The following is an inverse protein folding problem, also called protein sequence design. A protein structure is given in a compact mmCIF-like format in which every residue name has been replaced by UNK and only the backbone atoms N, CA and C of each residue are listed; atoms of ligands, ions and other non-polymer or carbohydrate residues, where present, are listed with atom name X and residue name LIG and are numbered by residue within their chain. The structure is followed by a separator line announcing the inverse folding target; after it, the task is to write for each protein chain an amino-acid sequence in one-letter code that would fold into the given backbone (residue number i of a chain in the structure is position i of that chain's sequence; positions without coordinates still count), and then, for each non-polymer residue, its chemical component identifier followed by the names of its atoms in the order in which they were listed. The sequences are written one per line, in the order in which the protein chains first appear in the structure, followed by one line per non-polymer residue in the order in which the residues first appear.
data_IF_173397748963
#
_entry.id   IF_173397748963
#
_cell.length_a   1.000
_cell.length_b   1.000
_cell.length_c   1.000
_cell.angle_alpha   90.00
_cell.angle_beta   90.00
_cell.angle_gamma   90.00
#
_symmetry.space_group_name_H-M   'P 1'
#
loop_
_entity.id
_entity.type
_entity.pdbx_description
1 polymer ?
#
# COMPACT_ATOMS: atom_id res chain seq x y z
N UNK A 1 2.52 -19.84 -17.87
CA UNK A 1 3.78 -18.83 -18.57
C UNK A 1 4.08 -17.64 -17.80
N UNK A 2 4.83 -16.83 -17.50
CA UNK A 2 5.36 -15.92 -15.98
C UNK A 2 5.25 -14.50 -17.40
N UNK A 3 5.00 -13.81 -16.89
CA UNK A 3 4.46 -12.56 -18.14
C UNK A 3 5.85 -11.71 -17.99
N UNK A 4 6.84 -12.03 -16.96
CA UNK A 4 8.06 -11.78 -17.51
C UNK A 4 8.78 -12.15 -18.51
N UNK A 5 8.95 -13.17 -18.93
CA UNK A 5 9.37 -14.06 -19.90
C UNK A 5 9.19 -13.05 -21.32
N UNK A 6 7.98 -12.42 -21.57
CA UNK A 6 7.14 -12.10 -22.67
C UNK A 6 7.75 -10.28 -22.83
N UNK A 7 8.09 -10.04 -21.48
CA UNK A 7 8.45 -8.28 -21.05
C UNK A 7 9.94 -8.71 -21.35
N UNK A 8 10.95 -9.55 -21.44
CA UNK A 8 12.54 -10.16 -21.50
C UNK A 8 12.39 -10.17 -23.24
N UNK A 9 11.96 -10.70 -23.93
CA UNK A 9 12.06 -11.44 -25.09
C UNK A 9 11.08 -11.33 -26.19
N UNK A 10 10.37 -10.85 -25.50
CA UNK A 10 8.75 -10.63 -26.01
C UNK A 10 8.09 -12.08 -26.30
N UNK A 11 8.19 -12.36 -28.18
CA UNK A 11 7.57 -13.44 -28.16
C UNK A 11 8.02 -14.68 -28.36
N UNK A 12 9.82 -14.07 -28.58
CA UNK A 12 10.95 -15.07 -29.25
C UNK A 12 11.01 -16.17 -27.35
N UNK A 13 11.19 -17.38 -28.27
CA UNK A 13 11.74 -18.39 -27.05
C UNK A 13 12.92 -18.44 -27.35
N UNK A 14 13.67 -19.53 -25.86
CA UNK A 14 14.84 -20.24 -25.74
C UNK A 14 15.05 -21.21 -26.58
N UNK A 15 15.75 -21.99 -27.78
CA UNK A 15 16.28 -22.65 -28.16
C UNK A 15 17.09 -23.18 -27.72
N UNK A 16 16.93 -24.42 -27.22
CA UNK A 16 18.30 -25.66 -26.02
C UNK A 16 18.74 -26.12 -27.23
N UNK A 17 18.70 -26.53 -28.22
CA UNK A 17 19.07 -27.22 -29.56
C UNK A 17 19.97 -26.34 -30.50
N UNK A 18 19.62 -25.04 -30.28
CA UNK A 18 20.54 -24.13 -30.78
C UNK A 18 21.70 -23.71 -29.71
N UNK A 19 21.24 -23.44 -28.61
CA UNK A 19 22.06 -22.94 -27.98
C UNK A 19 23.38 -23.92 -27.23
N UNK A 20 23.25 -25.13 -28.25
CA UNK A 20 24.22 -26.14 -27.61
C UNK A 20 25.16 -26.20 -29.01
N UNK A 21 24.52 -25.59 -30.01
CA UNK A 21 25.67 -25.26 -31.27
C UNK A 21 25.95 -24.05 -31.43
N UNK A 22 25.49 -22.95 -31.05
CA UNK A 22 25.43 -21.64 -31.97
C UNK A 22 25.83 -20.92 -30.08
N UNK A 23 27.25 -20.50 -29.35
CA UNK A 23 27.64 -20.02 -28.93
C UNK A 23 27.72 -18.50 -29.19
N UNK A 24 27.16 -17.69 -29.81
CA UNK A 24 27.02 -16.73 -29.91
C UNK A 24 25.34 -16.23 -29.68
N UNK A 25 24.47 -17.11 -30.15
CA UNK A 25 23.03 -17.43 -29.92
C UNK A 25 22.83 -17.17 -28.40
N UNK A 26 23.48 -18.22 -27.28
CA UNK A 26 23.54 -18.61 -26.59
C UNK A 26 24.52 -17.10 -25.47
N UNK A 27 25.38 -16.14 -26.20
CA UNK A 27 25.69 -15.58 -25.47
C UNK A 27 24.98 -14.34 -25.69
N UNK A 28 24.34 -13.84 -26.59
CA UNK A 28 23.10 -13.07 -27.29
C UNK A 28 22.38 -13.11 -26.10
N UNK A 29 21.96 -14.11 -25.93
CA UNK A 29 20.59 -14.49 -24.99
C UNK A 29 20.94 -13.82 -23.44
N UNK A 30 22.04 -14.42 -22.83
CA UNK A 30 22.36 -14.10 -21.33
C UNK A 30 22.53 -12.96 -21.14
N UNK A 31 23.37 -12.19 -22.19
CA UNK A 31 23.40 -10.57 -22.15
C UNK A 31 22.09 -10.16 -22.08
N UNK A 32 21.27 -10.22 -22.81
CA UNK A 32 19.91 -9.65 -23.11
C UNK A 32 19.33 -10.22 -21.20
N UNK A 33 19.58 -11.03 -20.70
CA UNK A 33 18.35 -11.47 -19.59
C UNK A 33 19.30 -10.60 -18.56
N UNK A 34 20.96 -10.14 -18.56
CA UNK A 34 21.64 -9.86 -17.62
C UNK A 34 21.26 -8.41 -17.70
N UNK A 35 21.33 -7.57 -18.84
CA UNK A 35 20.57 -6.55 -19.34
C UNK A 35 19.23 -6.42 -18.51
N UNK A 36 18.45 -7.17 -18.52
CA UNK A 36 16.68 -7.01 -18.21
C UNK A 36 16.79 -7.05 -16.67
N UNK A 37 17.49 -8.29 -15.82
CA UNK A 37 18.00 -7.93 -14.58
C UNK A 37 18.32 -6.96 -14.28
N UNK A 38 19.69 -5.93 -14.46
CA UNK A 38 19.85 -4.99 -14.30
C UNK A 38 18.80 -3.86 -14.22
N UNK A 39 18.18 -3.82 -15.69
CA UNK A 39 17.48 -2.81 -15.57
C UNK A 39 16.53 -2.72 -14.42
N UNK A 40 15.07 -3.86 -14.46
CA UNK A 40 14.52 -4.40 -13.20
C UNK A 40 15.03 -3.67 -11.37
N UNK A 41 16.60 -4.05 -11.60
CA UNK A 41 17.43 -4.00 -10.32
C UNK A 41 17.06 -2.48 -9.93
N UNK A 42 17.75 -2.06 -11.06
CA UNK A 42 17.82 -0.62 -11.28
C UNK A 42 16.47 0.73 -11.03
N UNK A 43 15.37 0.34 -11.55
CA UNK A 43 14.02 0.69 -11.17
C UNK A 43 13.39 0.88 -9.76
N UNK A 44 14.05 -0.01 -8.77
CA UNK A 44 13.80 -0.49 -7.57
C UNK A 44 14.42 1.03 -6.56
N UNK A 45 13.70 1.18 -5.58
CA UNK A 45 14.43 2.32 -4.65
C UNK A 45 15.61 1.70 -3.62
N UNK A 46 16.74 2.07 -3.43
CA UNK A 46 17.31 2.08 -3.00
C UNK A 46 17.12 1.42 -1.60
N UNK A 47 16.43 1.21 -1.17
CA UNK A 47 15.45 0.88 -0.27
C UNK A 47 15.56 -0.63 -0.72
N UNK A 48 14.19 -0.72 -1.09
CA UNK A 48 13.43 -1.74 -1.46
C UNK A 48 14.42 -2.98 -2.45
N UNK A 49 15.47 -2.58 -2.85
CA UNK A 49 16.97 -3.25 -3.58
C UNK A 49 17.41 -3.49 -2.23
N UNK A 50 17.58 -3.07 -0.90
CA UNK A 50 17.97 -3.60 0.22
C UNK A 50 16.76 -4.66 0.99
N UNK A 51 15.80 -4.36 0.80
CA UNK A 51 14.69 -5.34 1.64
C UNK A 51 14.62 -6.79 0.82
N UNK A 52 14.60 -6.57 -0.91
CA UNK A 52 14.74 -7.66 -1.57
C UNK A 52 16.46 -8.30 -1.87
N UNK A 53 17.52 -7.91 -1.19
CA UNK A 53 18.59 -8.26 -0.96
C UNK A 53 19.12 -8.67 -3.06
N UNK A 54 18.52 -7.99 -3.35
CA UNK A 54 18.69 -7.51 -4.92
C UNK A 54 20.08 -8.60 -5.03
N UNK A 55 21.39 -8.11 -4.66
CA UNK A 55 22.81 -8.28 -4.85
C UNK A 55 22.81 -9.75 -4.91
N UNK A 56 22.13 -10.59 -3.68
CA UNK A 56 21.91 -12.02 -3.57
C UNK A 56 21.98 -12.60 -5.29
N UNK A 57 21.16 -12.38 -6.38
CA UNK A 57 20.79 -13.34 -7.06
C UNK A 57 22.17 -13.05 -8.33
N UNK A 58 22.51 -14.84 -8.16
CA UNK A 58 23.26 -15.16 -9.23
C UNK A 58 22.53 -14.46 -10.84
N UNK A 59 23.73 -13.23 -11.38
CA UNK A 59 23.72 -13.42 -12.84
C UNK A 59 23.39 -14.74 -13.66
N UNK A 60 22.59 -15.15 -14.21
CA UNK A 60 22.07 -16.71 -14.59
C UNK A 60 20.47 -15.85 -15.62
N UNK A 61 20.53 -16.87 -16.52
CA UNK A 61 19.10 -16.72 -17.31
C UNK A 61 18.04 -16.52 -16.26
N UNK A 62 17.34 -17.10 -15.38
CA UNK A 62 16.60 -16.71 -14.47
C UNK A 62 16.52 -15.31 -13.62
N UNK A 63 17.59 -14.61 -13.55
CA UNK A 63 17.65 -13.94 -12.67
C UNK A 63 16.61 -13.14 -12.49
N UNK A 64 16.35 -12.24 -13.68
CA UNK A 64 15.30 -11.54 -13.77
C UNK A 64 13.97 -12.00 -13.60
N UNK A 65 13.32 -13.24 -13.70
CA UNK A 65 12.60 -13.68 -13.59
C UNK A 65 12.22 -14.16 -11.83
N UNK A 66 13.63 -14.84 -10.82
CA UNK A 66 13.54 -15.23 -10.15
C UNK A 66 12.73 -13.44 -8.73
N UNK A 67 13.81 -12.60 -9.35
CA UNK A 67 14.01 -11.43 -9.07
C UNK A 67 12.39 -10.78 -8.82
N UNK A 68 11.88 -10.43 -10.06
CA UNK A 68 10.52 -10.19 -10.37
C UNK A 68 9.35 -10.98 -9.62
N UNK A 69 9.69 -12.28 -9.43
CA UNK A 69 8.56 -12.92 -8.47
C UNK A 69 8.77 -12.71 -6.75
N UNK A 70 10.03 -12.25 -6.57
CA UNK A 70 10.44 -11.62 -5.42
C UNK A 70 9.72 -10.66 -5.08
N UNK A 71 9.72 -9.29 -6.13
CA UNK A 71 9.13 -8.07 -5.72
C UNK A 71 7.42 -8.27 -6.00
N UNK A 72 6.94 -9.22 -6.70
CA UNK A 72 5.47 -9.50 -6.95
C UNK A 72 5.20 -10.17 -5.36
N UNK A 73 6.15 -11.08 -4.89
CA UNK A 73 5.60 -12.02 -3.71
C UNK A 73 5.71 -10.49 -2.48
N UNK A 74 6.77 -9.43 -2.57
CA UNK A 74 6.86 -8.61 -1.77
C UNK A 74 5.40 -7.32 -1.77
N UNK A 75 5.06 -7.41 -2.77
CA UNK A 75 4.06 -6.41 -3.06
C UNK A 75 2.45 -7.43 -2.63
N UNK A 76 2.22 -8.55 -2.93
CA UNK A 76 1.45 -9.11 -2.58
C UNK A 76 1.40 -9.74 -1.49
N UNK A 77 2.45 -9.58 -0.30
CA UNK A 77 2.28 -9.95 1.18
C UNK A 77 0.82 -9.54 1.54
N UNK A 78 0.08 -10.26 2.53
CA UNK A 78 -1.19 -10.42 3.21
C UNK A 78 -2.15 -11.28 2.06
N UNK A 79 -3.48 -10.92 2.09
CA UNK A 79 -4.73 -11.16 1.31
C UNK A 79 -4.84 -10.61 -0.20
N UNK A 80 -3.60 -9.96 -0.49
CA UNK A 80 -3.22 -9.85 -2.53
C UNK A 80 -3.97 -8.56 -2.63
N UNK A 81 -4.60 -8.04 -1.48
CA UNK A 81 -5.23 -6.58 -1.35
C UNK A 81 -4.05 -5.22 -1.28
N UNK A 82 -3.68 -4.57 -1.76
CA UNK A 82 -2.85 -3.30 -1.97
C UNK A 82 -2.98 -2.18 -0.93
N UNK A 83 -2.29 -1.77 0.15
CA UNK A 83 -2.50 -0.72 0.74
C UNK A 83 -2.52 0.30 0.62
N UNK A 84 -1.85 0.93 -0.83
CA UNK A 84 -2.03 1.91 -1.29
C UNK A 84 -3.47 2.01 -1.78
N UNK A 85 -4.15 1.15 -2.77
CA UNK A 85 -5.11 1.50 -3.05
C UNK A 85 -6.62 1.31 -2.28
N UNK A 86 -6.29 0.74 -0.98
CA UNK A 86 -7.11 0.60 0.12
C UNK A 86 -6.67 2.02 0.80
N UNK A 87 -5.68 2.39 0.97
CA UNK A 87 -5.62 4.01 1.42
C UNK A 87 -6.60 4.77 0.66
N UNK A 88 -6.19 4.71 -0.70
CA UNK A 88 -7.02 5.95 -1.45
C UNK A 88 -8.18 5.12 -1.16
N UNK A 89 -9.15 4.53 -1.27
CA UNK A 89 -10.58 4.12 -0.96
C UNK A 89 -11.07 4.26 0.11
N UNK A 90 -9.99 4.63 0.88
CA UNK A 90 -10.55 5.20 2.77
C UNK A 90 -10.28 6.38 2.81
N UNK A 91 -9.53 7.41 1.75
CA UNK A 91 -9.86 8.90 1.46
C UNK A 91 -10.69 9.51 0.52
N UNK A 92 -11.03 8.60 0.00
CA UNK A 92 -12.27 9.07 -1.11
C UNK A 92 -13.80 8.63 -0.47
N UNK A 93 -13.69 7.90 1.01
CA UNK A 93 -15.14 7.30 1.04
C UNK A 93 -15.55 8.39 2.25
N UNK A 94 -16.55 8.75 1.16
CA UNK A 94 -17.48 10.04 2.00
C UNK A 94 -18.58 10.11 3.02
N UNK A 95 -19.08 9.86 4.57
CA UNK A 95 -20.36 9.74 4.59
C UNK A 95 -21.35 10.35 4.29
N UNK A 96 -22.52 9.44 4.00
CA UNK A 96 -23.36 9.98 2.79
C UNK A 96 -24.49 10.21 3.92
N UNK A 97 -25.47 11.27 3.12
CA UNK A 97 -26.59 11.42 3.95
C UNK A 97 -27.85 10.74 4.75
N UNK A 98 -28.15 9.60 3.92
CA UNK A 98 -28.80 8.23 3.82
C UNK A 98 -28.10 7.43 4.95
N UNK A 99 -26.79 7.76 5.06
CA UNK A 99 -26.27 6.34 5.32
C UNK A 99 -25.85 6.54 7.16
N UNK A 100 -26.33 5.60 8.00
CA UNK A 100 -26.14 5.82 9.41
C UNK A 100 -24.56 5.41 9.50
N UNK A 101 -24.15 6.75 10.42
CA UNK A 101 -22.73 6.84 11.26
C UNK A 101 -22.21 5.43 11.86
N UNK A 102 -23.10 4.38 12.04
CA UNK A 102 -22.24 3.14 12.73
C UNK A 102 -21.49 2.40 11.92
N UNK A 103 -22.68 2.41 10.63
CA UNK A 103 -22.38 1.76 9.45
C UNK A 103 -21.02 2.41 8.79
N UNK A 104 -21.18 3.61 8.54
CA UNK A 104 -19.78 4.22 8.13
C UNK A 104 -18.52 3.81 9.09
N UNK A 105 -18.25 3.70 10.39
CA UNK A 105 -17.30 3.75 11.04
C UNK A 105 -17.15 2.12 10.99
N UNK A 106 -17.74 1.31 11.12
CA UNK A 106 -17.46 0.31 10.82
C UNK A 106 -17.02 -0.37 9.41
N UNK A 107 -17.68 0.13 8.58
CA UNK A 107 -16.31 -0.01 6.98
C UNK A 107 -15.31 0.36 6.90
N UNK A 108 -14.88 1.65 7.82
CA UNK A 108 -13.29 2.87 7.67
C UNK A 108 -12.58 1.53 8.87
N UNK A 109 -13.22 0.96 10.19
CA UNK A 109 -12.10 -0.29 10.74
C UNK A 109 -12.38 -1.32 10.12
N UNK A 110 -13.38 -1.99 9.18
CA UNK A 110 -13.26 -2.82 8.44
C UNK A 110 -12.01 -2.50 6.91
N UNK A 111 -11.96 -1.94 7.10
CA UNK A 111 -10.69 -1.40 5.56
C UNK A 111 -9.65 -1.27 6.67
N UNK A 112 -9.49 -0.25 7.75
CA UNK A 112 -7.68 -0.40 8.65
C UNK A 112 -7.46 -1.73 9.24
N UNK A 113 -8.60 -3.00 9.53
CA UNK A 113 -8.11 -4.35 9.49
C UNK A 113 -7.13 -4.63 8.46
N UNK A 114 -8.10 -4.85 7.07
CA UNK A 114 -7.36 -5.51 6.01
C UNK A 114 -6.64 -4.54 5.27
N UNK A 115 -6.11 -3.09 6.01
CA UNK A 115 -4.90 -2.75 5.29
C UNK A 115 -3.68 -2.92 6.27
N UNK A 116 -3.45 -3.51 7.95
CA UNK A 116 -2.86 -3.85 8.83
C UNK A 116 -2.54 -5.51 8.23
N UNK A 117 -3.77 -5.77 7.70
CA UNK A 117 -3.51 -8.10 7.51
C UNK A 117 -3.00 -7.63 6.57
N UNK A 118 -2.19 -6.42 5.50
CA UNK A 118 -2.01 -6.64 4.04
C UNK A 118 -0.29 -5.46 4.35
N UNK A 119 0.19 -5.54 5.76
CA UNK A 119 1.44 -4.80 5.78
C UNK A 119 1.32 -3.33 5.73
N UNK A 120 0.55 -2.75 5.65
CA UNK A 120 0.53 -1.16 5.95
C UNK A 120 0.18 -1.14 7.51
N UNK A 121 -0.06 0.51 7.28
CA UNK A 121 0.21 1.03 8.63
C UNK A 121 -1.08 2.36 8.39
N UNK A 122 -1.52 1.97 9.78
CA UNK A 122 -2.58 3.34 9.68
C UNK A 122 -2.78 3.54 11.43
N UNK A 123 -2.17 4.54 12.54
CA UNK A 123 -2.78 4.94 13.70
C UNK A 123 -4.30 5.25 13.76
N UNK A 124 -4.97 5.32 15.20
CA UNK A 124 -6.11 5.24 15.74
C UNK A 124 -6.17 6.65 15.48
N UNK A 125 -5.14 7.41 15.56
CA UNK A 125 -5.65 8.86 15.53
C UNK A 125 -5.50 9.39 13.93
N UNK A 126 -4.55 8.68 13.30
CA UNK A 126 -4.89 9.15 11.93
C UNK A 126 -6.43 8.21 11.18
N UNK A 127 -7.12 7.69 11.67
CA UNK A 127 -8.41 7.05 11.45
C UNK A 127 -9.41 8.05 11.74
N UNK A 128 -9.18 8.57 13.10
CA UNK A 128 -10.05 9.41 13.62
C UNK A 128 -10.16 10.76 12.80
N UNK A 129 -8.54 11.58 12.45
CA UNK A 129 -8.51 12.68 11.70
C UNK A 129 -9.79 12.24 10.29
N UNK A 130 -9.63 10.90 9.74
CA UNK A 130 -10.13 10.83 8.22
C UNK A 130 -11.62 10.61 8.43
N UNK A 131 -11.96 10.09 9.45
CA UNK A 131 -13.24 9.62 9.78
C UNK A 131 -14.52 11.16 9.92
N UNK A 132 -13.61 12.14 11.11
CA UNK A 132 -13.60 13.50 10.68
C UNK A 132 -14.16 14.50 9.36
N UNK A 133 -12.65 14.39 8.32
CA UNK A 133 -12.43 14.66 7.63
C UNK A 133 -13.76 14.25 6.87
N UNK A 134 -14.19 13.34 6.13
CA UNK A 134 -14.99 12.47 5.46
C UNK A 134 -16.54 12.72 5.92
N UNK A 135 -16.38 13.27 7.07
CA UNK A 135 -18.01 13.65 7.68
C UNK A 135 -18.67 15.41 7.10
N UNK A 136 -17.52 15.63 6.10
CA UNK A 136 -18.42 16.91 5.95
C UNK A 136 -19.22 17.41 5.30
N UNK A 137 -19.91 16.05 4.32
CA UNK A 137 -21.18 16.45 3.63
C UNK A 137 -22.29 16.29 5.05
N UNK A 138 -22.17 15.74 5.85
CA UNK A 138 -23.29 15.34 6.79
C UNK A 138 -23.22 16.28 8.08
N UNK A 139 -21.81 16.34 8.46
CA UNK A 139 -21.84 17.34 9.51
C UNK A 139 -20.59 18.41 9.08
N UNK A 140 -20.98 19.33 8.52
CA UNK A 140 -19.80 20.14 7.73
C UNK A 140 -19.22 21.33 9.20
N UNK A 141 -20.20 21.46 10.10
CA UNK A 141 -19.73 22.60 11.03
C UNK A 141 -18.29 21.48 12.20
N UNK A 142 -18.80 20.14 12.31
CA UNK A 142 -17.97 19.40 13.09
C UNK A 142 -16.40 19.16 12.09
N UNK A 143 -16.74 19.02 10.64
CA UNK A 143 -15.42 18.72 9.98
C UNK A 143 -14.81 20.00 10.11
N UNK A 144 -15.72 21.06 9.97
CA UNK A 144 -14.88 22.46 9.76
C UNK A 144 -14.19 22.61 11.46
N UNK A 145 -14.73 22.72 11.73
CA UNK A 145 -14.26 22.79 13.91
C UNK A 145 -12.79 21.85 13.66
N UNK A 146 -13.01 20.75 13.05
CA UNK A 146 -11.67 20.04 13.24
C UNK A 146 -10.64 20.59 12.63
N UNK A 147 -10.75 20.70 10.82
CA UNK A 147 -10.05 21.26 9.85
C UNK A 147 -9.33 23.10 10.70
N UNK A 148 -10.17 23.28 11.15
CA UNK A 148 -9.50 25.07 11.83
C UNK A 148 -9.19 24.16 12.94
N UNK A 149 -9.14 23.79 13.82
CA UNK A 149 -8.79 23.14 15.35
C UNK A 149 -6.99 22.87 14.51
N UNK A 150 -6.57 21.72 13.68
CA UNK A 150 -5.49 20.47 13.11
C UNK A 150 -4.96 22.20 12.39
N UNK A 151 -4.77 23.36 12.42
CA UNK A 151 -4.56 24.51 11.38
C UNK A 151 -3.78 25.42 13.03
N UNK A 152 -4.65 24.63 13.96
CA UNK A 152 -3.44 25.44 15.03
C UNK A 152 -3.07 24.23 15.94
N UNK A 153 -1.72 24.53 16.41
CA UNK A 153 -1.20 23.15 16.81
C UNK A 153 -1.51 23.03 18.69
N UNK A 154 -2.45 22.48 18.24
CA UNK A 154 -2.95 21.52 19.57
C UNK A 154 -3.87 20.49 19.67
N UNK A 155 -2.91 19.03 19.64
CA UNK A 155 -3.38 17.70 19.05
C UNK A 155 -4.04 16.99 20.17
N UNK A 156 -4.88 16.37 19.42
CA UNK A 156 -5.40 15.21 20.14
C UNK A 156 -6.40 15.61 21.47
N UNK A 157 -6.64 16.88 22.24
CA UNK A 157 -7.33 16.92 22.78
C UNK A 157 -8.30 18.23 22.50
N UNK A 158 -8.43 18.78 21.50
CA UNK A 158 -9.85 19.18 20.96
C UNK A 158 -10.60 18.48 20.11
N UNK A 159 -9.62 17.72 19.55
CA UNK A 159 -10.15 16.76 18.87
C UNK A 159 -11.61 15.70 19.89
N UNK A 160 -11.28 15.19 20.84
CA UNK A 160 -12.13 14.79 21.92
C UNK A 160 -13.16 15.83 22.26
N UNK A 161 -13.01 17.22 22.14
CA UNK A 161 -13.88 18.04 22.74
C UNK A 161 -14.98 18.08 22.15
N UNK A 162 -14.84 18.25 20.40
CA UNK A 162 -15.57 18.20 19.39
C UNK A 162 -16.75 17.35 19.58
N UNK A 163 -16.14 16.38 19.32
CA UNK A 163 -16.79 14.54 19.52
C UNK A 163 -17.72 14.51 20.66
N UNK A 164 -17.98 15.26 21.92
CA UNK A 164 -18.17 15.31 23.36
C UNK A 164 -19.54 16.11 22.93
N UNK A 165 -19.55 17.20 22.08
CA UNK A 165 -20.57 18.25 21.62
C UNK A 165 -21.34 17.58 20.34
N UNK A 166 -20.89 16.86 19.74
CA UNK A 166 -22.34 16.27 18.79
C UNK A 166 -22.24 14.69 18.88
N UNK A 167 -22.00 14.27 19.81
CA UNK A 167 -22.78 13.11 20.03
C UNK A 167 -22.39 11.73 19.53
N UNK A 168 -21.23 12.29 19.18
CA UNK A 168 -20.58 10.84 18.53
C UNK A 168 -19.63 9.71 19.35
N UNK A 169 -20.54 9.06 20.17
CA UNK A 169 -20.06 8.14 21.31
C UNK A 169 -18.84 7.56 21.04
N UNK A 170 -19.07 6.46 20.08
CA UNK A 170 -18.51 5.63 19.28
C UNK A 170 -16.90 6.42 18.90
N UNK A 171 -16.95 7.18 18.10
CA UNK A 171 -15.70 7.91 18.16
C UNK A 171 -14.86 8.57 18.71
N UNK A 172 -15.40 8.85 20.07
CA UNK A 172 -15.14 9.56 21.74
C UNK A 172 -14.83 8.57 22.29
N UNK A 173 -15.35 7.09 22.03
CA UNK A 173 -14.37 5.93 22.98
C UNK A 173 -13.29 5.64 22.58
N UNK A 174 -13.59 5.48 20.88
CA UNK A 174 -11.97 5.10 20.06
C UNK A 174 -10.57 6.31 20.91
N UNK A 175 -11.28 7.72 20.52
CA UNK A 175 -10.17 8.61 21.00
C UNK A 175 -10.30 8.63 22.67
N UNK A 176 -10.60 7.94 23.13
CA UNK A 176 -10.96 7.95 24.79
C UNK A 176 -9.56 6.78 25.09
N UNK A 177 -9.72 6.03 24.24
CA UNK A 177 -8.94 4.20 24.13
C UNK A 177 -7.37 5.09 23.85
N UNK A 178 -6.84 5.88 23.00
CA UNK A 178 -5.92 6.37 22.92
C UNK A 178 -5.10 6.82 23.51
N UNK A 179 -6.06 7.35 25.04
CA UNK A 179 -5.10 8.19 25.80
C UNK A 179 -5.13 7.65 27.30
N UNK A 180 -5.63 6.18 27.16
CA UNK A 180 -5.40 5.29 28.06
C UNK A 180 -3.70 4.32 27.90
N UNK A 181 -3.61 4.37 26.73
CA UNK A 181 -2.28 3.56 26.08
C UNK A 181 -0.77 4.00 26.19
N UNK A 182 -1.40 5.73 26.18
CA UNK A 182 -0.19 6.94 26.14
C UNK A 182 0.56 7.29 27.13
#
# INVERSE_FOLDING_TARGET
MSSLGSMTFGSERFDEARASTDLQYLSTWVERSRKAFTTLALSLSVQLRRTLDVERFEPCMDAPSQLWDEIRAHFEQGNGVNPTYLKAQMYNRRLQASENVDTFVQDMERRRRLLLDNGGSMEDWELADLLLSNSLLVFPQLAMDHTLVTSSFASKAATVRIMERTGFQRVKYMVLQIKIKG
#
